data_IF_691648619786
#
_entry.id   IF_691648619786
#
_cell.length_a   1.000
_cell.length_b   1.000
_cell.length_c   1.000
_cell.angle_alpha   90.00
_cell.angle_beta   90.00
_cell.angle_gamma   90.00
#
_symmetry.space_group_name_H-M   'P 1'
#
loop_
_entity.id
_entity.type
_entity.pdbx_description
1 polymer ?
#
# COMPACT_ATOMS: atom_id res chain seq x y z
N UNK A 1 22.70 -17.89 -0.33
CA UNK A 1 21.62 -17.05 -0.10
C UNK A 1 21.26 -15.77 -0.89
N UNK A 2 20.51 -16.08 -2.14
CA UNK A 2 20.14 -15.41 -3.16
C UNK A 2 18.52 -14.40 -2.71
N UNK A 3 19.15 -12.92 -2.96
CA UNK A 3 18.45 -12.15 -2.79
C UNK A 3 17.69 -11.55 -3.90
N UNK A 4 16.79 -12.46 -4.30
CA UNK A 4 15.65 -12.23 -5.55
C UNK A 4 14.85 -10.94 -4.76
N UNK A 5 15.33 -9.38 -4.66
CA UNK A 5 14.45 -8.89 -4.56
C UNK A 5 13.70 -8.50 -5.73
N UNK A 6 12.80 -8.60 -5.70
CA UNK A 6 11.88 -8.50 -7.25
C UNK A 6 11.31 -7.13 -6.81
N UNK A 7 12.01 -5.95 -7.19
CA UNK A 7 12.00 -4.53 -7.77
C UNK A 7 10.85 -4.27 -7.91
N UNK A 8 10.47 -2.72 -7.52
CA UNK A 8 9.49 -2.34 -7.83
C UNK A 8 8.73 -2.16 -8.94
N UNK A 9 9.09 -2.99 -10.20
CA UNK A 9 8.74 -2.84 -11.81
C UNK A 9 8.13 -3.75 -12.12
N UNK A 10 7.96 -5.11 -11.35
CA UNK A 10 6.60 -6.09 -11.42
C UNK A 10 5.31 -5.60 -12.33
N UNK A 11 4.51 -4.85 -11.48
CA UNK A 11 3.19 -4.17 -12.55
C UNK A 11 3.61 -4.02 -13.58
N UNK A 12 4.71 -2.89 -14.32
CA UNK A 12 4.84 -2.52 -15.37
C UNK A 12 5.23 -3.87 -16.31
N UNK A 13 6.52 -4.39 -15.59
CA UNK A 13 6.88 -6.33 -16.66
C UNK A 13 5.96 -6.60 -17.11
N UNK A 14 4.94 -6.97 -15.62
CA UNK A 14 3.87 -7.82 -16.08
C UNK A 14 2.27 -7.34 -17.00
N UNK A 15 2.11 -5.97 -16.93
CA UNK A 15 1.62 -5.05 -17.63
C UNK A 15 1.71 -5.22 -19.90
N UNK A 16 3.29 -4.94 -19.50
CA UNK A 16 3.79 -4.86 -20.88
C UNK A 16 4.08 -6.43 -21.33
N UNK A 17 3.68 -7.28 -20.66
CA UNK A 17 3.81 -8.76 -21.12
C UNK A 17 2.60 -9.33 -21.62
N UNK A 18 1.54 -8.85 -20.88
CA UNK A 18 0.33 -9.03 -21.18
C UNK A 18 -0.35 -8.64 -22.82
N UNK A 19 0.03 -7.00 -22.75
CA UNK A 19 -0.30 -6.61 -24.03
C UNK A 19 0.65 -6.99 -25.05
N UNK A 20 1.75 -7.44 -25.00
CA UNK A 20 2.57 -7.93 -25.92
C UNK A 20 1.82 -9.60 -26.58
N UNK A 21 1.14 -10.59 -25.62
CA UNK A 21 1.14 -11.65 -25.70
C UNK A 21 -0.65 -11.68 -26.64
N UNK A 22 -1.37 -10.84 -25.60
CA UNK A 22 -2.84 -10.40 -25.97
C UNK A 22 -3.00 -9.97 -27.62
N UNK A 23 -1.49 -8.86 -27.83
CA UNK A 23 -1.62 -8.23 -29.71
C UNK A 23 -1.38 -9.73 -30.18
N UNK A 24 -0.55 -10.57 -29.95
CA UNK A 24 -0.51 -11.56 -30.97
C UNK A 24 -1.17 -12.33 -30.56
N UNK A 25 -2.43 -12.57 -30.44
CA UNK A 25 -3.45 -13.82 -30.33
C UNK A 25 -4.40 -13.51 -30.90
N UNK A 26 -4.59 -12.15 -31.29
CA UNK A 26 -6.16 -11.29 -31.63
C UNK A 26 -7.63 -11.87 -30.97
N UNK A 27 -6.98 -11.28 -29.70
CA UNK A 27 -8.17 -11.81 -29.20
C UNK A 27 -9.49 -10.61 -28.65
N UNK A 28 -11.04 -11.43 -28.90
CA UNK A 28 -11.71 -10.69 -28.31
C UNK A 28 -12.16 -9.47 -27.70
N UNK A 29 -12.44 -8.08 -27.33
CA UNK A 29 -12.36 -6.89 -27.22
C UNK A 29 -12.87 -7.22 -25.21
N UNK A 30 -14.27 -7.96 -25.28
CA UNK A 30 -14.37 -8.30 -23.97
C UNK A 30 -13.29 -9.55 -23.11
N UNK A 31 -12.08 -10.07 -23.86
CA UNK A 31 -11.28 -10.94 -22.86
C UNK A 31 -10.56 -9.79 -22.58
N UNK A 32 -9.84 -8.62 -23.64
CA UNK A 32 -8.74 -7.46 -23.38
C UNK A 32 -9.12 -6.93 -21.68
N UNK A 33 -10.61 -6.53 -21.80
CA UNK A 33 -11.04 -5.74 -20.87
C UNK A 33 -10.82 -5.94 -19.71
N UNK A 34 -11.50 -7.50 -19.41
CA UNK A 34 -11.43 -8.56 -17.95
C UNK A 34 -9.81 -8.93 -17.79
N UNK A 35 -8.96 -9.26 -18.98
CA UNK A 35 -7.50 -9.14 -18.01
C UNK A 35 -7.02 -8.10 -18.04
N UNK A 36 -7.20 -6.59 -18.81
CA UNK A 36 -6.91 -5.33 -17.70
C UNK A 36 -7.04 -5.13 -16.54
N UNK A 37 -8.68 -5.79 -16.18
CA UNK A 37 -8.68 -5.36 -14.78
C UNK A 37 -8.11 -6.18 -13.62
N UNK A 38 -8.10 -7.43 -13.88
CA UNK A 38 -7.39 -8.38 -13.31
C UNK A 38 -5.89 -8.06 -13.03
N UNK A 39 -4.94 -7.27 -14.08
CA UNK A 39 -3.82 -7.16 -14.03
C UNK A 39 -3.90 -5.56 -13.02
N UNK A 40 -4.73 -4.65 -12.86
CA UNK A 40 -5.28 -3.64 -12.41
C UNK A 40 -5.12 -4.12 -10.49
N UNK A 41 -6.17 -4.99 -10.41
CA UNK A 41 -6.12 -5.19 -9.03
C UNK A 41 -5.05 -6.50 -8.64
N UNK A 42 -4.40 -6.94 -9.21
CA UNK A 42 -2.98 -7.13 -8.70
C UNK A 42 -2.06 -6.35 -8.15
N UNK A 43 -2.12 -5.06 -9.22
CA UNK A 43 -1.02 -4.28 -8.46
C UNK A 43 -1.29 -3.37 -7.65
N UNK A 44 -2.90 -3.03 -7.15
CA UNK A 44 -3.55 -2.56 -5.94
C UNK A 44 -4.50 -3.50 -5.86
N UNK A 45 -4.03 -4.39 -5.09
CA UNK A 45 -4.87 -5.26 -4.07
C UNK A 45 -5.83 -4.17 -3.47
N UNK A 46 -7.18 -4.04 -4.05
CA UNK A 46 -8.12 -3.30 -3.22
C UNK A 46 -8.08 -3.58 -1.09
N UNK A 47 -7.71 -4.94 -1.39
CA UNK A 47 -7.79 -4.94 0.26
C UNK A 47 -6.20 -3.80 1.34
N UNK A 48 -5.41 -3.65 0.58
CA UNK A 48 -4.24 -3.06 0.86
C UNK A 48 -4.82 -1.63 1.65
N UNK A 49 -5.22 -0.63 0.93
CA UNK A 49 -5.76 0.56 1.75
C UNK A 49 -6.69 0.63 2.81
N UNK A 50 -7.45 -0.32 2.21
CA UNK A 50 -8.65 -1.01 3.54
C UNK A 50 -7.75 -1.25 4.74
N UNK A 51 -6.81 -2.04 4.69
CA UNK A 51 -6.11 -2.90 5.93
C UNK A 51 -4.96 -1.91 6.42
N UNK A 52 -4.62 -0.68 5.81
CA UNK A 52 -4.02 0.64 6.22
C UNK A 52 -4.43 1.36 7.22
N UNK A 53 -5.92 1.95 6.52
CA UNK A 53 -7.12 2.31 7.60
C UNK A 53 -7.55 1.64 8.95
N UNK A 54 -7.25 -0.02 8.81
CA UNK A 54 -7.67 -0.17 10.05
C UNK A 54 -7.13 -0.48 11.32
N UNK A 55 -5.65 -0.62 10.39
CA UNK A 55 -4.69 -0.62 11.44
C UNK A 55 -4.54 0.54 11.95
N UNK A 56 -4.77 1.36 12.08
CA UNK A 56 -4.70 2.89 11.81
C UNK A 56 -5.73 3.56 13.12
N UNK A 57 -6.90 2.81 12.52
CA UNK A 57 -7.95 3.13 13.10
C UNK A 57 -7.74 2.02 14.49
N UNK A 58 -7.63 0.89 15.01
CA UNK A 58 -6.83 0.04 16.26
C UNK A 58 -6.52 1.00 17.05
N UNK A 59 -5.26 1.34 16.63
CA UNK A 59 -4.19 1.71 17.19
C UNK A 59 -5.09 3.64 17.64
N UNK A 60 -5.57 4.15 16.90
CA UNK A 60 -6.21 5.41 17.51
C UNK A 60 -6.83 5.00 18.63
N UNK A 61 -7.86 4.41 18.66
CA UNK A 61 -8.85 3.83 19.79
C UNK A 61 -8.44 2.96 21.29
N UNK A 62 -6.86 2.59 20.58
CA UNK A 62 -6.21 2.12 22.08
C UNK A 62 -5.76 3.42 22.61
N UNK A 63 -4.92 4.43 21.47
CA UNK A 63 -4.72 5.52 22.25
C UNK A 63 -5.41 6.38 22.87
N UNK A 64 -7.16 6.81 22.33
CA UNK A 64 -7.98 7.54 23.07
C UNK A 64 -8.59 6.59 24.44
N UNK A 65 -8.59 5.56 24.24
CA UNK A 65 -8.44 4.92 26.09
C UNK A 65 -7.71 5.40 27.12
N UNK A 66 -6.38 5.45 26.62
CA UNK A 66 -5.29 6.48 27.55
C UNK A 66 -5.26 7.67 27.26
N UNK A 67 -6.39 8.44 26.42
CA UNK A 67 -6.77 10.25 26.81
C UNK A 67 -5.78 10.83 26.09
N UNK A 68 -5.37 10.01 24.77
CA UNK A 68 -4.23 10.48 23.78
C UNK A 68 -5.48 10.58 22.49
N UNK A 69 -5.10 12.40 22.12
CA UNK A 69 -6.12 11.94 20.66
C UNK A 69 -5.12 12.08 19.70
N UNK A 70 -5.00 11.64 18.63
CA UNK A 70 -4.16 11.97 17.29
C UNK A 70 -5.19 12.86 16.03
N UNK A 71 -4.97 13.95 15.91
CA UNK A 71 -5.89 14.82 14.97
C UNK A 71 -5.60 14.37 13.73
N UNK A 72 -4.02 13.86 12.99
CA UNK A 72 -3.19 13.46 12.29
C UNK A 72 -3.28 11.94 12.44
N UNK A 73 -3.80 10.93 11.86
CA UNK A 73 -3.73 9.83 12.07
C UNK A 73 -2.63 9.20 11.15
N UNK A 74 -2.13 9.19 10.66
CA UNK A 74 -0.67 9.03 9.83
C UNK A 74 0.93 9.10 10.71
N UNK A 75 0.32 10.27 11.62
CA UNK A 75 1.29 10.52 12.60
C UNK A 75 1.54 9.15 13.56
N UNK A 76 0.77 8.40 13.82
CA UNK A 76 0.85 7.31 14.51
C UNK A 76 1.42 6.33 13.88
N UNK A 77 1.55 6.43 12.33
CA UNK A 77 2.70 5.49 11.65
C UNK A 77 3.74 5.80 11.95
N UNK A 78 4.08 6.61 11.90
CA UNK A 78 5.50 7.72 11.83
C UNK A 78 6.12 7.18 13.34
N UNK A 79 5.81 7.50 14.58
CA UNK A 79 5.58 7.31 15.77
C UNK A 79 6.70 6.25 15.98
N UNK A 80 5.97 5.11 15.26
CA UNK A 80 6.98 3.23 15.47
C UNK A 80 8.54 3.66 14.47
N UNK A 81 8.61 4.73 13.88
CA UNK A 81 10.32 4.67 13.02
C UNK A 81 11.12 5.96 13.56
N UNK A 82 10.65 7.01 14.69
CA UNK A 82 11.45 7.64 15.36
C UNK A 82 12.64 7.14 15.78
N UNK A 83 13.57 7.67 15.50
CA UNK A 83 14.87 7.79 15.93
C UNK A 83 15.44 8.21 16.67
N UNK A 84 14.71 9.43 16.94
CA UNK A 84 15.06 10.42 17.57
C UNK A 84 13.93 11.57 18.14
N UNK A 85 13.58 11.83 19.53
CA UNK A 85 12.97 12.65 19.97
C UNK A 85 13.82 13.61 20.78
N UNK A 86 13.05 15.31 20.38
CA UNK A 86 13.57 15.77 21.34
C UNK A 86 12.62 16.67 22.36
N UNK A 87 13.18 17.01 23.30
CA UNK A 87 12.39 17.58 24.35
C UNK A 87 12.60 18.95 24.66
N UNK A 88 11.44 19.71 24.83
CA UNK A 88 11.56 21.22 24.70
C UNK A 88 11.59 21.91 26.56
N UNK A 89 12.35 22.47 26.81
CA UNK A 89 12.71 22.78 28.19
C UNK A 89 11.56 23.41 29.21
N UNK A 90 11.15 24.54 28.31
CA UNK A 90 10.38 25.28 29.32
C UNK A 90 9.07 24.76 29.40
N UNK A 91 8.04 24.15 28.78
CA UNK A 91 6.92 23.13 29.06
C UNK A 91 6.95 22.37 28.57
N UNK A 92 7.35 21.39 28.60
CA UNK A 92 7.48 19.82 28.13
C UNK A 92 7.46 18.88 29.85
#
# INVERSE_FOLDING_TARGET
MIQIQPSESQPFVLFLAVVVIDGNHGYSISIMIKKSLDVLTIVIPPALPAVMTTSLFLAQIRLRRHGIFCINPSAINLAGTLDTVVFDKVST
#
